data_IF_661238128791
#
_entry.id   IF_661238128791
#
_cell.length_a   1.000
_cell.length_b   1.000
_cell.length_c   1.000
_cell.angle_alpha   90.00
_cell.angle_beta   90.00
_cell.angle_gamma   90.00
#
_symmetry.space_group_name_H-M   'P 1'
#
loop_
_entity.id
_entity.type
_entity.pdbx_description
1 polymer ?
#
# COMPACT_ATOMS: atom_id res chain seq x y z
N UNK A 1 -2.14 11.88 -9.88
CA UNK A 1 -2.59 10.55 -9.31
C UNK A 1 -3.17 10.67 -8.11
N UNK A 2 -4.17 10.19 -7.88
CA UNK A 2 -5.40 10.40 -6.33
C UNK A 2 -4.26 9.65 -5.85
N UNK A 3 -3.80 10.60 -4.38
CA UNK A 3 -3.54 9.86 -3.23
C UNK A 3 -4.46 9.28 -2.17
N UNK A 4 -4.79 8.32 -2.43
CA UNK A 4 -6.01 7.76 -0.75
C UNK A 4 -5.28 7.34 -0.15
N UNK A 5 -5.76 8.48 1.03
CA UNK A 5 -5.78 8.53 2.46
C UNK A 5 -6.93 7.58 2.99
N UNK A 6 -6.89 6.62 3.47
CA UNK A 6 -7.15 5.59 4.25
C UNK A 6 -7.46 6.15 5.83
N UNK A 7 -8.67 6.47 6.54
CA UNK A 7 -9.27 6.10 7.69
C UNK A 7 -9.46 4.83 7.64
N UNK A 8 -9.29 3.79 8.30
CA UNK A 8 -10.33 3.03 9.14
C UNK A 8 -10.35 2.82 10.32
N UNK A 9 -11.31 3.38 10.76
CA UNK A 9 -11.85 3.14 12.36
C UNK A 9 -12.06 1.75 12.00
N UNK A 10 -10.92 1.40 13.89
CA UNK A 10 -11.00 -0.06 14.01
C UNK A 10 -9.80 -0.83 13.17
N UNK A 11 -8.59 -0.92 14.04
CA UNK A 11 -7.71 -1.39 13.42
C UNK A 11 -6.32 -0.78 12.55
N UNK A 12 -5.76 0.53 12.95
CA UNK A 12 -5.32 1.15 11.79
C UNK A 12 -4.34 0.83 11.06
N UNK A 13 -4.29 0.54 9.69
CA UNK A 13 -3.18 -0.16 8.26
C UNK A 13 -2.71 1.23 8.18
N UNK A 14 -1.56 1.83 8.32
CA UNK A 14 -1.21 3.03 7.97
C UNK A 14 -0.51 2.43 6.35
N UNK A 15 -1.45 2.99 5.57
CA UNK A 15 -0.89 3.16 3.94
C UNK A 15 -0.25 4.46 3.35
N UNK A 16 0.47 4.47 2.97
CA UNK A 16 1.35 5.38 2.54
C UNK A 16 1.97 5.47 1.34
N UNK A 17 0.69 6.68 0.55
CA UNK A 17 0.59 7.15 -0.49
C UNK A 17 0.61 8.79 -0.73
N UNK A 18 2.61 9.31 -0.52
CA UNK A 18 2.58 10.70 -1.21
C UNK A 18 3.80 10.92 -2.40
N UNK A 19 3.49 11.40 -3.17
CA UNK A 19 4.69 11.96 -4.10
C UNK A 19 5.29 13.29 -2.85
N UNK A 20 6.74 12.99 -2.94
CA UNK A 20 7.48 14.24 -2.57
C UNK A 20 8.82 14.12 -4.22
N UNK A 21 8.60 15.83 -4.83
CA UNK A 21 9.50 16.37 -5.29
C UNK A 21 9.69 17.45 -5.05
N UNK A 22 10.58 17.93 -4.46
CA UNK A 22 11.65 18.45 -3.51
C UNK A 22 11.46 19.93 -4.87
N UNK A 23 10.70 20.48 -5.18
CA UNK A 23 11.00 22.00 -6.37
C UNK A 23 10.06 22.99 -6.35
N UNK A 24 8.63 22.85 -6.37
CA UNK A 24 7.66 23.63 -7.09
C UNK A 24 7.17 24.17 -5.60
N UNK A 25 7.30 24.92 -4.46
CA UNK A 25 6.49 25.69 -4.04
C UNK A 25 6.43 27.33 -3.85
N UNK A 26 5.51 27.67 -4.73
CA UNK A 26 5.32 29.02 -5.59
C UNK A 26 4.46 29.05 -6.80
N UNK A 27 3.21 28.21 -6.51
CA UNK A 27 1.89 28.32 -7.05
C UNK A 27 1.11 27.55 -7.17
N UNK A 28 -0.20 27.95 -6.49
CA UNK A 28 -1.72 27.20 -7.13
C UNK A 28 -2.09 27.00 -5.55
N UNK A 29 -2.68 27.72 -4.56
CA UNK A 29 -3.91 27.46 -4.08
C UNK A 29 -5.02 28.58 -5.34
N UNK A 30 -5.85 28.06 -5.48
CA UNK A 30 -7.41 27.32 -5.29
C UNK A 30 -8.00 26.07 -5.62
N UNK A 31 -6.94 24.90 -5.33
CA UNK A 31 -7.75 23.36 -6.08
C UNK A 31 -8.11 22.82 -4.97
N UNK A 32 -8.60 23.12 -3.73
CA UNK A 32 -8.68 22.51 -2.57
C UNK A 32 -10.49 22.19 -2.85
N UNK A 33 -11.30 21.70 -3.53
CA UNK A 33 -12.70 21.92 -3.40
C UNK A 33 -13.42 20.69 -4.82
N UNK A 34 -12.06 19.40 -5.02
CA UNK A 34 -13.03 18.56 -6.10
C UNK A 34 -13.43 17.46 -4.68
N UNK A 35 -14.40 17.08 -4.29
CA UNK A 35 -15.36 16.10 -3.56
C UNK A 35 -14.48 15.27 -3.55
N UNK A 36 -14.04 14.85 -2.30
CA UNK A 36 -13.12 13.61 -1.85
C UNK A 36 -14.55 12.57 -1.92
N UNK A 37 -14.36 11.67 -2.94
CA UNK A 37 -15.20 10.38 -3.12
C UNK A 37 -14.26 9.25 -2.29
N UNK A 38 -14.72 9.13 -1.21
CA UNK A 38 -14.14 7.55 -0.44
C UNK A 38 -14.34 6.71 -1.26
N UNK A 39 -13.73 6.28 -1.37
CA UNK A 39 -14.57 4.16 -1.86
C UNK A 39 -14.86 4.05 -1.17
N UNK A 40 -16.32 3.19 -1.13
CA UNK A 40 -16.98 2.00 0.30
C UNK A 40 -15.98 0.93 0.01
N UNK A 41 -15.70 0.49 1.54
CA UNK A 41 -15.06 -0.76 2.02
C UNK A 41 -15.88 -1.56 1.10
N UNK A 42 -17.11 -1.80 1.32
CA UNK A 42 -17.97 -2.64 1.54
C UNK A 42 -18.38 -2.85 0.07
N UNK A 43 -18.16 -2.34 -0.95
CA UNK A 43 -17.73 -2.71 -2.26
C UNK A 43 -16.70 -2.62 -3.19
N UNK A 44 -15.84 -2.99 -2.11
CA UNK A 44 -14.20 -2.56 -2.70
C UNK A 44 -14.55 -4.18 -2.77
N UNK A 45 -13.38 -4.97 -3.64
CA UNK A 45 -12.59 -6.31 -4.27
C UNK A 45 -11.01 -6.40 -3.66
N UNK A 46 -10.81 -7.12 -3.16
CA UNK A 46 -9.54 -7.46 -3.05
C UNK A 46 -9.07 -8.57 -3.56
N UNK A 47 -7.81 -8.63 -4.71
CA UNK A 47 -7.42 -9.34 -5.15
C UNK A 47 -5.36 -9.44 -4.65
N UNK A 48 -5.32 -10.89 -4.21
CA UNK A 48 -3.80 -11.07 -3.67
C UNK A 48 -3.51 -12.65 -3.91
N UNK A 49 -2.30 -12.43 -3.50
CA UNK A 49 -1.75 -14.26 -3.76
C UNK A 49 -1.18 -14.55 -2.38
N UNK A 50 -1.91 -15.84 -2.19
CA UNK A 50 -2.48 -16.27 -0.64
C UNK A 50 -0.69 -16.77 -0.46
N UNK A 51 -0.17 -17.37 0.66
CA UNK A 51 0.84 -17.92 0.61
C UNK A 51 1.60 -19.62 -0.17
N UNK A 52 0.01 -20.06 -0.64
CA UNK A 52 0.42 -21.18 -1.01
C UNK A 52 0.59 -20.76 -3.04
N UNK A 53 0.93 -19.78 -3.13
CA UNK A 53 0.55 -18.71 -4.77
C UNK A 53 -0.59 -18.82 -5.32
N UNK A 54 -1.54 -19.36 -4.52
CA UNK A 54 -2.82 -18.78 -5.33
C UNK A 54 -3.49 -17.89 -5.24
N UNK A 55 -4.08 -17.65 -6.37
CA UNK A 55 -4.62 -16.04 -6.68
C UNK A 55 -6.02 -16.03 -6.47
N UNK A 56 -6.32 -15.12 -5.34
CA UNK A 56 -7.32 -15.11 -4.94
C UNK A 56 -8.34 -13.13 -5.17
N UNK A 57 -9.50 -13.19 -5.23
CA UNK A 57 -10.39 -12.14 -5.54
C UNK A 57 -11.49 -12.69 -4.69
N UNK A 58 -11.64 -11.53 -3.57
CA UNK A 58 -12.76 -11.58 -2.31
C UNK A 58 -13.42 -10.25 -2.45
N UNK A 59 -14.42 -9.94 -1.51
CA UNK A 59 -14.84 -8.87 -1.15
C UNK A 59 -13.66 -8.14 -0.44
N UNK A 60 -13.23 -7.10 0.12
CA UNK A 60 -12.41 -6.50 1.08
C UNK A 60 -12.46 -6.74 2.40
N UNK A 61 -14.07 -6.65 2.58
CA UNK A 61 -13.73 -6.87 4.23
C UNK A 61 -13.56 -8.41 4.67
N UNK A 62 -13.91 -8.98 3.43
CA UNK A 62 -13.62 -10.65 4.06
C UNK A 62 -12.06 -10.64 4.56
N UNK A 63 -11.43 -10.35 3.33
CA UNK A 63 -9.82 -10.50 3.05
C UNK A 63 -8.96 -9.81 4.35
N UNK A 64 -9.99 -8.29 5.10
CA UNK A 64 -9.74 -7.54 5.77
C UNK A 64 -9.63 -8.66 7.28
N UNK A 65 -10.63 -9.35 7.20
CA UNK A 65 -10.77 -10.10 8.50
C UNK A 65 -10.07 -11.32 8.32
N UNK A 66 -10.08 -12.06 7.43
CA UNK A 66 -9.60 -13.15 7.04
C UNK A 66 -8.19 -13.51 6.98
N UNK A 67 -7.44 -12.89 5.87
CA UNK A 67 -6.30 -12.91 5.56
C UNK A 67 -5.16 -12.19 6.23
N UNK A 68 -4.18 -12.51 7.00
CA UNK A 68 -2.74 -12.36 7.44
C UNK A 68 -2.12 -11.57 5.99
N UNK A 69 -2.25 -10.05 5.30
CA UNK A 69 -1.83 -9.78 4.12
C UNK A 69 -0.18 -9.46 4.19
N UNK A 70 0.31 -9.76 5.87
CA UNK A 70 1.34 -9.48 5.32
C UNK A 70 2.45 -11.00 5.06
N UNK A 71 1.48 -12.25 4.93
CA UNK A 71 2.03 -13.02 4.59
C UNK A 71 1.74 -13.63 2.85
N UNK A 72 1.23 -12.81 2.41
CA UNK A 72 0.57 -12.38 1.12
C UNK A 72 1.70 -12.56 -0.02
N UNK A 73 1.96 -13.01 -0.94
CA UNK A 73 2.82 -13.10 -1.82
C UNK A 73 2.80 -11.54 -2.60
N UNK A 74 4.01 -10.84 -3.27
CA UNK A 74 3.54 -9.30 -4.01
C UNK A 74 2.92 -9.75 -5.39
N UNK A 75 1.68 -9.27 -5.29
CA UNK A 75 1.24 -9.39 -6.22
C UNK A 75 1.41 -8.68 -7.96
N UNK A 76 2.57 -7.90 -7.54
CA UNK A 76 3.75 -7.58 -9.02
C UNK A 76 4.85 -7.10 -8.48
N UNK A 77 6.06 -7.69 -9.16
CA UNK A 77 7.37 -6.88 -8.95
C UNK A 77 7.34 -5.59 -9.28
N UNK A 78 8.07 -4.96 -8.69
CA UNK A 78 8.45 -3.48 -9.38
C UNK A 78 9.11 -3.74 -10.69
N UNK A 79 8.62 -3.17 -12.00
CA UNK A 79 9.81 -3.22 -13.16
C UNK A 79 10.84 -2.94 -13.21
N UNK A 80 12.21 -3.35 -13.57
CA UNK A 80 13.07 -2.69 -13.37
C UNK A 80 13.42 -2.41 -15.02
N UNK A 81 13.02 -0.97 -15.20
CA UNK A 81 13.49 -0.19 -16.39
C UNK A 81 14.94 0.29 -16.94
N UNK A 82 15.62 -0.43 -17.67
CA UNK A 82 16.93 0.61 -18.23
C UNK A 82 16.85 1.81 -18.53
N UNK A 83 17.67 2.23 -17.79
CA UNK A 83 17.67 3.74 -18.37
C UNK A 83 16.75 4.54 -17.38
N UNK A 84 15.82 4.66 -16.11
CA UNK A 84 14.71 5.21 -15.61
C UNK A 84 16.08 5.39 -14.11
N UNK A 85 16.12 6.27 -13.13
CA UNK A 85 16.54 5.91 -11.94
C UNK A 85 15.50 5.52 -10.65
N UNK A 86 15.73 4.00 -10.95
CA UNK A 86 15.01 2.79 -10.05
C UNK A 86 16.03 2.56 -9.28
N UNK A 87 15.95 2.14 -8.17
CA UNK A 87 16.58 1.73 -7.48
C UNK A 87 16.13 0.49 -6.44
N UNK A 88 15.57 -1.05 -7.44
CA UNK A 88 15.08 -1.72 -6.52
C UNK A 88 15.95 -2.71 -6.16
N UNK A 89 15.54 -2.98 -4.72
CA UNK A 89 16.10 -3.96 -4.12
C UNK A 89 15.67 -4.97 -3.19
N UNK A 90 16.70 -5.63 -2.02
CA UNK A 90 15.85 -5.75 -0.79
C UNK A 90 16.45 -5.65 0.44
N UNK A 91 15.43 -5.05 1.45
CA UNK A 91 15.67 -4.73 2.83
C UNK A 91 15.31 -6.03 3.79
N UNK A 92 16.53 -5.95 4.68
CA UNK A 92 16.38 -6.84 5.61
C UNK A 92 15.78 -6.42 7.32
N UNK A 93 14.37 -6.65 6.93
CA UNK A 93 13.55 -6.59 8.09
C UNK A 93 13.50 -6.98 9.39
N UNK A 94 14.09 -6.03 10.44
CA UNK A 94 14.30 -6.64 11.92
C UNK A 94 12.93 -7.41 12.18
N UNK A 95 11.63 -6.47 12.18
CA UNK A 95 10.65 -6.72 12.76
C UNK A 95 9.50 -8.28 12.00
N UNK A 96 10.18 -8.71 10.54
CA UNK A 96 9.70 -9.73 10.22
C UNK A 96 10.36 -10.57 10.38
N UNK A 97 11.92 -10.26 10.42
CA UNK A 97 13.08 -11.55 10.36
C UNK A 97 13.04 -11.71 8.56
N UNK A 98 12.96 -11.19 8.08
CA UNK A 98 12.82 -11.48 6.35
C UNK A 98 12.76 -10.64 5.31
N UNK A 99 13.15 -10.81 4.11
CA UNK A 99 13.34 -9.61 3.07
C UNK A 99 12.28 -9.23 2.25
N UNK A 100 12.26 -7.63 2.63
CA UNK A 100 11.32 -6.99 2.13
C UNK A 100 11.46 -6.08 1.13
N UNK A 101 10.99 -6.14 -0.47
CA UNK A 101 11.60 -5.75 -1.47
C UNK A 101 11.03 -4.30 -1.31
N UNK A 102 11.87 -3.55 -2.09
CA UNK A 102 11.02 -2.35 -2.56
C UNK A 102 11.53 -1.87 -4.20
N UNK A 103 11.09 -1.02 -4.75
CA UNK A 103 11.14 -0.40 -5.84
C UNK A 103 12.15 0.59 -6.08
N UNK A 104 12.09 1.49 -5.26
CA UNK A 104 12.58 2.85 -5.16
C UNK A 104 13.11 3.15 -4.36
N UNK A 105 14.40 4.54 -4.15
CA UNK A 105 14.60 4.95 -3.02
C UNK A 105 13.57 5.70 -1.82
N UNK A 106 12.42 5.99 -2.54
CA UNK A 106 11.71 7.17 -1.23
C UNK A 106 11.26 5.35 -0.36
N UNK A 107 10.89 4.70 -1.26
CA UNK A 107 10.08 3.33 -0.75
C UNK A 107 11.42 2.70 0.44
N UNK A 108 12.39 2.48 -0.08
CA UNK A 108 14.06 2.28 1.08
C UNK A 108 13.89 2.95 2.62
N UNK A 109 13.72 4.45 2.13
CA UNK A 109 13.65 4.89 3.35
C UNK A 109 12.20 4.93 4.40
N UNK A 110 10.53 4.77 3.36
CA UNK A 110 9.35 4.30 4.24
C UNK A 110 10.05 2.63 4.77
N UNK A 111 10.32 1.92 4.06
CA UNK A 111 10.81 0.40 5.01
C UNK A 111 11.51 0.35 5.91
N UNK A 112 12.86 1.40 5.91
CA UNK A 112 13.53 1.53 7.04
C UNK A 112 12.83 2.35 8.12
N UNK A 113 11.62 3.74 7.86
CA UNK A 113 11.22 4.30 9.18
C UNK A 113 10.50 2.99 9.89
N UNK A 114 9.71 2.23 8.68
CA UNK A 114 8.69 1.48 9.85
C UNK A 114 9.46 -0.06 9.91
N UNK A 115 10.57 -0.16 9.61
CA UNK A 115 10.78 -1.54 10.26
C UNK A 115 12.29 -0.97 11.72
N UNK A 116 11.86 0.58 12.01
CA UNK A 116 12.14 0.99 13.68
C UNK A 116 11.18 1.42 14.30
N UNK A 117 9.90 1.55 13.80
CA UNK A 117 8.35 1.73 14.81
C UNK A 117 8.54 0.38 15.39
N UNK A 118 8.67 0.86 16.88
CA UNK A 118 8.53 -0.49 17.99
C UNK A 118 6.65 -1.06 17.73
N UNK A 119 6.16 -0.09 17.55
CA UNK A 119 4.57 -0.11 17.02
C UNK A 119 3.99 -1.27 15.71
N UNK A 120 5.36 -1.27 14.63
CA UNK A 120 5.19 -1.81 13.14
C UNK A 120 5.36 -3.37 14.09
N UNK A 121 4.39 -4.33 13.61
CA UNK A 121 5.11 -5.75 14.18
C UNK A 121 4.42 -6.71 12.63
N UNK A 122 4.29 -6.00 11.63
CA UNK A 122 4.75 -6.55 10.05
C UNK A 122 4.74 -6.12 9.43
N UNK A 123 5.84 -6.16 8.11
CA UNK A 123 5.83 -5.02 6.35
C UNK A 123 4.98 -6.50 5.74
N UNK A 124 4.19 -5.99 4.81
CA UNK A 124 4.36 -6.51 3.51
C UNK A 124 4.69 -5.25 2.19
N UNK A 125 4.90 -6.24 1.01
CA UNK A 125 5.13 -4.98 0.20
C UNK A 125 4.13 -6.02 -1.20
N UNK A 126 3.51 -4.72 -1.37
CA UNK A 126 2.35 -4.66 -2.27
C UNK A 126 1.59 -6.39 -2.42
N UNK A 127 0.79 -6.59 -0.99
CA UNK A 127 0.42 -7.49 -0.54
C UNK A 127 -1.12 -8.03 -1.67
N UNK A 128 -1.69 -6.69 -1.54
CA UNK A 128 -3.25 -7.04 -2.02
C UNK A 128 -3.09 -5.87 -3.29
N UNK A 129 -4.09 -5.84 -4.19
CA UNK A 129 -5.11 -4.88 -4.83
C UNK A 129 -6.01 -5.36 -4.83
N UNK A 130 -6.52 -3.20 -4.42
CA UNK A 130 -8.05 -3.38 -4.49
C UNK A 130 -8.51 -2.47 -5.34
N UNK A 131 -9.96 -3.10 -5.39
CA UNK A 131 -10.66 -2.65 -6.70
C UNK A 131 -11.99 -2.29 -6.47
N UNK A 132 -12.06 -1.14 -7.06
CA UNK A 132 -13.56 -0.52 -6.93
C UNK A 132 -14.77 0.18 -8.32
N UNK A 133 -15.72 0.36 -8.37
CA UNK A 133 -16.39 1.52 -9.03
C UNK A 133 -16.17 2.99 -8.54
N UNK A 134 -15.43 3.13 -9.48
CA UNK A 134 -15.21 5.23 -9.73
C UNK A 134 -16.63 5.81 -10.11
N UNK A 135 -16.08 6.98 -10.52
CA UNK A 135 -17.27 7.99 -11.58
C UNK A 135 -16.99 7.46 -12.74
N UNK A 136 -18.64 7.24 -12.83
CA UNK A 136 -19.47 6.79 -14.58
C UNK A 136 -18.97 5.10 -14.68
N UNK A 137 -18.83 4.66 -13.45
CA UNK A 137 -18.65 2.31 -13.71
C UNK A 137 -17.24 2.28 -13.71
N UNK A 138 -16.43 3.10 -14.27
CA UNK A 138 -14.94 2.38 -14.68
C UNK A 138 -14.33 2.01 -13.48
N UNK A 139 -14.14 0.73 -13.46
CA UNK A 139 -12.85 0.40 -12.64
C UNK A 139 -11.54 0.82 -12.14
N UNK A 140 -11.31 1.06 -11.20
CA UNK A 140 -10.32 1.45 -10.58
C UNK A 140 -9.64 0.38 -9.85
N UNK A 141 -8.05 0.36 -10.10
CA UNK A 141 -7.62 -0.36 -9.53
C UNK A 141 -6.47 0.16 -8.27
N UNK A 142 -5.93 0.08 -7.29
CA UNK A 142 -4.96 0.30 -6.52
C UNK A 142 -4.27 -0.91 -5.40
N UNK A 143 -2.79 -1.13 -5.94
CA UNK A 143 -2.18 -1.72 -5.26
C UNK A 143 -1.06 -0.79 -4.24
N UNK A 144 -1.39 -0.73 -3.01
CA UNK A 144 -0.38 -0.39 -1.62
C UNK A 144 1.08 -0.77 -2.47
N UNK A 145 1.85 0.00 -2.25
CA UNK A 145 3.40 -0.31 -2.49
C UNK A 145 4.18 -0.91 -1.48
N UNK A 146 3.55 -0.81 0.06
CA UNK A 146 3.69 -0.98 1.39
C UNK A 146 3.09 -1.02 2.30
N UNK A 147 2.64 -1.92 2.89
CA UNK A 147 1.97 -2.34 4.24
C UNK A 147 2.02 -2.14 5.37
N UNK A 148 1.54 -2.15 6.45
CA UNK A 148 2.43 -2.09 7.82
C UNK A 148 1.55 -2.49 8.44
N UNK A 149 1.34 -3.72 9.36
CA UNK A 149 0.61 -4.04 10.72
C UNK A 149 0.64 -3.32 11.87
N UNK A 150 0.21 -2.69 12.21
CA UNK A 150 0.50 -2.51 13.80
C UNK A 150 0.07 -3.18 14.93
N UNK A 151 0.36 -2.90 16.07
CA UNK A 151 0.26 -3.58 17.65
C UNK A 151 -0.66 -2.67 17.97
N UNK A 152 -2.21 -3.59 18.28
CA UNK A 152 -3.04 -2.80 18.83
C UNK A 152 -2.81 -2.88 20.49
N UNK A 153 -2.57 -1.79 21.06
CA UNK A 153 -2.37 -0.96 22.20
C UNK A 153 -3.62 -1.27 22.43
N UNK A 154 -3.56 -2.32 23.81
CA UNK A 154 -5.22 -2.59 24.87
C UNK A 154 -5.66 -1.06 25.32
#
# INVERSE_FOLDING_TARGET
MPSVLFPLQTGELFVTSLPFSVQEQSALAPLLSAGRHSANPARMMARFVDPLGVKREVPWLEAAEEQALEECLPIRQFPVLKGRRTAPGWWWSATDRCLVPYGFKAMRTQVMMLDHDPRVVALACRPVELLWHGRGGKTISHAPHLMARLRLVP
#
